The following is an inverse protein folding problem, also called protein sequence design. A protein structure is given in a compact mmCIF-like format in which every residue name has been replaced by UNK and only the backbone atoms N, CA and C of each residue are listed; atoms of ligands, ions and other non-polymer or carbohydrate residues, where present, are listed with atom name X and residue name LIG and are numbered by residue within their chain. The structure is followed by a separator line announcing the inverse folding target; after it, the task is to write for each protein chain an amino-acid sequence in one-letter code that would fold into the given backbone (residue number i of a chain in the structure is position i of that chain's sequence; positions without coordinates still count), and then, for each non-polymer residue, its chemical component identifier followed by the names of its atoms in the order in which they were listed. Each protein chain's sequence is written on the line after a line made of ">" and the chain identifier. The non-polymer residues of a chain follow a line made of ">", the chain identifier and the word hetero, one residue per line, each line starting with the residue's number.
data_IF_957091465627
#
_entry.id   IF_957091465627
#
_cell.length_a   1.000
_cell.length_b   1.000
_cell.length_c   1.000
_cell.angle_alpha   90.00
_cell.angle_beta   90.00
_cell.angle_gamma   90.00
#
_symmetry.space_group_name_H-M   'P 1'
#
loop_
_entity.id
_entity.type
_entity.pdbx_description
1 polymer ?
#
# COMPACT_ATOMS: atom_id res chain seq x y z
N UNK A 1 -5.20 11.11 -44.43
CA UNK A 1 -6.07 12.38 -43.24
C UNK A 1 -7.16 11.52 -42.77
N UNK A 2 -6.72 11.13 -41.63
CA UNK A 2 -7.65 10.84 -40.92
C UNK A 2 -7.11 11.17 -39.39
N UNK A 3 -7.38 11.86 -38.89
CA UNK A 3 -6.95 12.09 -37.12
C UNK A 3 -8.03 11.69 -35.89
N UNK A 4 -7.16 10.73 -35.06
CA UNK A 4 -8.05 10.56 -34.34
C UNK A 4 -6.70 10.66 -32.55
N UNK A 5 -7.11 11.80 -32.69
CA UNK A 5 -6.16 12.72 -30.70
C UNK A 5 -6.96 11.71 -29.78
N UNK A 6 -6.76 10.73 -29.11
CA UNK A 6 -6.44 9.96 -28.29
C UNK A 6 -5.28 9.00 -27.48
N UNK A 7 -4.51 9.85 -27.47
CA UNK A 7 -3.15 9.32 -26.49
C UNK A 7 -2.97 10.63 -25.78
N UNK A 8 -3.43 11.40 -25.21
CA UNK A 8 -3.23 11.69 -24.29
C UNK A 8 -3.39 10.90 -22.80
N UNK A 9 -2.70 9.62 -22.40
CA UNK A 9 -2.65 8.99 -21.35
C UNK A 9 -1.68 9.91 -20.72
N UNK A 10 -2.44 10.49 -19.64
CA UNK A 10 -0.86 10.93 -18.50
C UNK A 10 0.01 11.47 -18.25
N UNK A 11 -0.11 12.99 -19.06
CA UNK A 11 1.33 13.79 -18.87
C UNK A 11 0.63 14.24 -17.04
N UNK A 12 0.90 13.03 -15.98
CA UNK A 12 1.25 13.41 -14.90
C UNK A 12 2.64 14.44 -14.58
N UNK A 13 2.66 15.24 -14.36
CA UNK A 13 3.71 16.50 -14.21
C UNK A 13 4.73 15.40 -14.09
N UNK A 14 6.21 16.06 -14.68
CA UNK A 14 7.42 14.78 -14.14
C UNK A 14 7.56 14.53 -13.07
N UNK A 15 7.19 13.13 -12.36
CA UNK A 15 7.45 12.90 -10.56
C UNK A 15 8.92 13.24 -10.72
N UNK A 16 9.97 13.54 -11.30
CA UNK A 16 11.50 13.53 -10.90
C UNK A 16 11.65 15.35 -10.52
N UNK A 17 10.78 16.14 -10.53
CA UNK A 17 10.81 17.63 -10.39
C UNK A 17 9.53 17.90 -9.66
N UNK A 18 8.50 17.29 -9.27
CA UNK A 18 8.26 17.49 -7.97
C UNK A 18 8.43 18.12 -6.46
N UNK A 19 9.37 19.15 -5.89
CA UNK A 19 9.63 19.21 -4.54
C UNK A 19 8.91 18.37 -3.05
N UNK A 20 7.55 18.39 -3.82
CA UNK A 20 6.79 17.96 -2.90
C UNK A 20 7.01 15.87 -2.96
N UNK A 21 7.20 15.72 -3.92
CA UNK A 21 7.35 14.06 -3.65
C UNK A 21 7.92 13.43 -2.63
N UNK A 22 7.68 12.57 -2.10
CA UNK A 22 8.31 11.78 -1.19
C UNK A 22 9.78 10.73 -1.78
N UNK A 23 8.97 10.76 -3.34
CA UNK A 23 10.41 9.55 -3.95
C UNK A 23 11.71 10.82 -4.45
N UNK A 24 11.84 12.09 -4.13
CA UNK A 24 12.53 12.78 -4.28
C UNK A 24 13.45 13.34 -2.99
N UNK A 25 12.63 13.27 -1.67
CA UNK A 25 12.89 14.03 -0.97
C UNK A 25 12.50 12.44 0.40
N UNK A 26 13.78 12.08 1.05
CA UNK A 26 14.01 10.49 1.95
C UNK A 26 14.25 11.18 3.09
N UNK A 27 14.41 12.21 3.32
CA UNK A 27 14.61 13.07 4.70
C UNK A 27 12.51 13.47 4.95
N UNK A 28 12.13 13.98 3.94
CA UNK A 28 10.74 14.18 4.14
C UNK A 28 9.83 12.92 4.30
N UNK A 29 10.02 11.71 3.50
CA UNK A 29 9.38 10.62 3.36
C UNK A 29 9.30 10.29 4.61
N UNK A 30 11.25 10.05 5.37
CA UNK A 30 11.10 9.26 6.96
C UNK A 30 10.58 9.99 7.75
N UNK A 31 10.36 11.57 7.76
CA UNK A 31 9.72 12.55 8.92
C UNK A 31 8.58 12.45 8.61
N UNK A 32 7.67 12.03 7.39
CA UNK A 32 5.75 12.08 7.54
C UNK A 32 6.08 10.30 8.08
N UNK A 33 6.93 9.95 7.71
CA UNK A 33 6.76 7.93 8.09
C UNK A 33 6.85 8.50 10.00
N UNK A 34 8.11 8.96 10.34
CA UNK A 34 8.23 8.85 11.88
C UNK A 34 6.71 9.89 11.98
N UNK A 35 6.18 10.63 11.74
CA UNK A 35 5.23 11.43 12.32
C UNK A 35 3.68 10.86 12.62
N UNK A 36 3.55 10.28 11.28
CA UNK A 36 2.56 9.17 11.13
C UNK A 36 2.07 7.80 12.35
N UNK A 37 3.77 7.54 12.32
CA UNK A 37 3.83 6.69 13.37
C UNK A 37 3.52 6.75 14.19
N UNK A 38 4.10 8.02 14.62
CA UNK A 38 3.67 8.36 15.99
C UNK A 38 1.85 8.76 16.65
N UNK A 39 1.74 9.58 15.48
CA UNK A 39 0.19 10.53 15.65
C UNK A 39 -0.22 9.14 15.72
N UNK A 40 -0.30 7.59 15.41
CA UNK A 40 -1.16 6.42 15.33
C UNK A 40 -1.27 5.73 16.80
N UNK A 41 0.24 5.74 17.47
CA UNK A 41 0.26 5.69 19.10
C UNK A 41 1.91 4.82 18.97
N UNK A 42 2.41 4.89 17.90
CA UNK A 42 3.96 4.38 17.83
C UNK A 42 3.78 3.05 17.24
N UNK A 43 4.73 2.43 17.41
CA UNK A 43 5.17 0.53 16.82
C UNK A 43 4.33 -0.40 17.44
N UNK A 44 3.40 -0.75 16.67
CA UNK A 44 2.78 -1.90 17.09
C UNK A 44 3.51 -3.31 17.53
N UNK A 45 4.52 -3.63 17.50
CA UNK A 45 5.42 -4.70 17.77
C UNK A 45 5.99 -3.99 19.31
N UNK A 46 5.63 -3.04 20.04
CA UNK A 46 5.91 -3.44 21.21
C UNK A 46 4.27 -3.18 22.03
N UNK A 47 3.12 -3.52 21.67
CA UNK A 47 1.54 -3.41 22.19
C UNK A 47 1.27 -4.49 21.52
N UNK A 48 1.20 -5.81 22.40
CA UNK A 48 0.40 -7.03 21.32
C UNK A 48 -0.92 -6.66 21.37
N UNK A 49 -1.69 -5.97 22.09
CA UNK A 49 -3.21 -5.96 22.11
C UNK A 49 -3.70 -5.21 20.56
N UNK A 50 -3.05 -4.14 20.70
CA UNK A 50 -3.16 -2.79 19.52
C UNK A 50 -2.82 -3.64 18.30
N UNK A 51 -1.27 -4.36 17.87
CA UNK A 51 -0.78 -5.52 17.04
C UNK A 51 -2.05 -6.20 16.47
N UNK A 52 -2.47 -7.25 17.32
CA UNK A 52 -3.93 -8.14 17.29
C UNK A 52 -5.08 -7.10 17.00
N UNK A 53 -5.38 -6.43 17.10
CA UNK A 53 -6.54 -5.55 16.79
C UNK A 53 -6.35 -4.69 15.67
N UNK A 54 -4.95 -4.22 15.02
CA UNK A 54 -4.66 -3.81 13.65
C UNK A 54 -4.90 -5.12 12.73
N UNK A 55 -4.49 -6.60 13.07
CA UNK A 55 -4.39 -7.44 12.34
C UNK A 55 -5.57 -7.89 12.09
N UNK A 56 -6.93 -7.29 13.09
CA UNK A 56 -8.14 -7.75 12.95
C UNK A 56 -9.04 -7.12 11.86
N UNK A 57 -8.53 -5.73 12.35
CA UNK A 57 -9.04 -4.89 11.07
C UNK A 57 -8.53 -4.87 10.06
N UNK A 58 -7.13 -5.11 9.75
CA UNK A 58 -6.51 -5.76 8.21
C UNK A 58 -7.56 -6.62 7.58
N UNK A 59 -7.55 -7.34 8.19
CA UNK A 59 -8.18 -9.06 8.03
C UNK A 59 -9.64 -8.78 7.88
N UNK A 60 -10.43 -7.97 8.26
CA UNK A 60 -11.39 -7.50 7.91
C UNK A 60 -11.96 -6.96 6.98
N UNK A 61 -10.69 -6.30 7.04
CA UNK A 61 -11.01 -4.85 5.55
C UNK A 61 -10.60 -5.40 4.20
N UNK A 62 -9.79 -6.66 4.15
CA UNK A 62 -9.54 -7.59 3.47
C UNK A 62 -10.33 -8.80 2.88
N UNK A 63 -11.54 -8.84 3.61
CA UNK A 63 -12.24 -9.84 3.09
C UNK A 63 -12.62 -10.90 4.28
N UNK A 64 -12.01 -10.56 4.88
CA UNK A 64 -11.53 -11.55 6.37
C UNK A 64 -11.06 -12.97 6.48
N UNK A 65 -10.77 -13.65 7.21
CA UNK A 65 -10.03 -14.84 7.13
C UNK A 65 -9.88 -15.67 5.53
N UNK A 66 -9.01 -16.38 5.36
CA UNK A 66 -8.54 -17.24 3.85
C UNK A 66 -9.53 -18.60 4.48
N UNK A 67 -8.97 -18.84 6.19
CA UNK A 67 -9.51 -20.20 6.42
C UNK A 67 -10.90 -20.54 5.98
N UNK A 68 -11.73 -19.46 6.05
CA UNK A 68 -13.32 -19.72 5.62
C UNK A 68 -13.62 -19.36 4.06
N UNK A 69 -12.64 -19.23 3.02
CA UNK A 69 -13.13 -19.04 1.81
C UNK A 69 -11.76 -19.63 1.32
N UNK A 70 -11.97 -20.83 0.74
CA UNK A 70 -10.90 -21.68 0.01
C UNK A 70 -10.47 -21.04 -1.39
N UNK A 71 -11.35 -20.52 -2.44
CA UNK A 71 -11.42 -19.77 -3.40
C UNK A 71 -10.25 -18.55 -3.25
N UNK A 72 -10.35 -17.73 -2.63
CA UNK A 72 -10.05 -16.47 -1.90
C UNK A 72 -8.58 -17.21 -1.32
N UNK A 73 -8.24 -18.31 -0.70
CA UNK A 73 -6.91 -18.49 -0.40
C UNK A 73 -6.17 -19.18 -1.60
N UNK A 74 -6.53 -20.14 -2.33
CA UNK A 74 -6.36 -20.54 -3.62
C UNK A 74 -6.13 -19.58 -3.94
N UNK A 75 -6.88 -18.09 -4.81
CA UNK A 75 -6.17 -17.00 -5.37
C UNK A 75 -4.91 -16.20 -5.00
N UNK A 76 -4.89 -16.05 -3.42
CA UNK A 76 -4.15 -15.46 -2.83
C UNK A 76 -2.75 -16.17 -2.95
N UNK A 77 -2.81 -17.68 -2.29
CA UNK A 77 -1.47 -18.47 -3.17
C UNK A 77 -1.14 -18.43 -4.15
N UNK A 78 -1.58 -18.18 -5.31
CA UNK A 78 -1.40 -18.46 -6.73
C UNK A 78 -0.76 -17.08 -7.22
N UNK A 79 -1.31 -15.84 -6.61
CA UNK A 79 -0.87 -14.36 -6.60
C UNK A 79 0.71 -14.33 -6.12
N UNK A 80 0.44 -15.07 -4.68
CA UNK A 80 2.25 -15.16 -4.23
C UNK A 80 3.27 -15.87 -4.73
N UNK A 81 2.59 -17.00 -5.11
CA UNK A 81 3.52 -17.86 -5.94
C UNK A 81 4.21 -17.02 -7.31
N UNK A 82 3.13 -16.27 -8.03
CA UNK A 82 3.48 -15.51 -8.91
C UNK A 82 4.57 -14.05 -8.97
N UNK A 83 4.75 -13.69 -8.24
CA UNK A 83 5.44 -12.92 -7.45
C UNK A 83 7.21 -12.89 -7.07
N UNK A 84 6.90 -14.74 -7.19
CA UNK A 84 8.06 -15.30 -7.06
C UNK A 84 8.79 -16.00 -7.80
N UNK A 85 8.52 -15.47 -9.37
CA UNK A 85 9.37 -16.08 -10.37
C UNK A 85 9.99 -15.19 -11.12
#
# INVERSE_FOLDING_TARGET
>A
MANNQTNRGHQGGTAQNNPGNFANDREKASEAGRKGGQSSGGNFANDRERASEAGRKGGQSSGGNFANDRERASEAGRKGGQSSA
#
